data_IF_833484514669
#
_entry.id   IF_833484514669
#
_cell.length_a   1.000
_cell.length_b   1.000
_cell.length_c   1.000
_cell.angle_alpha   90.00
_cell.angle_beta   90.00
_cell.angle_gamma   90.00
#
_symmetry.space_group_name_H-M   'P 1'
#
loop_
_entity.id
_entity.type
_entity.pdbx_description
1 polymer ?
#
# COMPACT_ATOMS: atom_id res chain seq x y z
N UNK A 1 -67.66 31.67 43.15
CA UNK A 1 -66.49 32.02 43.36
C UNK A 1 -65.29 32.06 42.17
N UNK A 2 -65.40 33.17 41.19
CA UNK A 2 -64.64 34.39 41.83
C UNK A 2 -63.15 34.26 41.84
N UNK A 3 -61.97 34.43 41.11
CA UNK A 3 -61.87 36.18 40.07
C UNK A 3 -61.15 35.26 38.66
N UNK A 4 -61.65 36.30 37.85
CA UNK A 4 -60.90 37.32 37.10
C UNK A 4 -59.29 37.74 36.93
N UNK A 5 -58.49 37.84 36.06
CA UNK A 5 -58.87 38.58 34.53
C UNK A 5 -58.02 38.66 33.88
N UNK A 6 -57.35 39.28 32.45
CA UNK A 6 -55.93 39.53 31.99
C UNK A 6 -56.39 41.12 31.23
N UNK A 7 -55.39 41.97 30.43
CA UNK A 7 -54.96 41.48 29.40
C UNK A 7 -52.74 42.22 29.14
N UNK A 8 -52.97 42.71 27.68
CA UNK A 8 -52.18 43.90 27.15
C UNK A 8 -50.66 43.62 27.54
N UNK A 9 -49.90 44.36 26.87
CA UNK A 9 -50.12 45.06 25.48
C UNK A 9 -48.82 45.13 24.26
N UNK A 10 -49.01 45.07 22.86
CA UNK A 10 -48.91 46.15 21.90
C UNK A 10 -47.98 47.39 22.32
N UNK A 11 -46.93 47.90 21.77
CA UNK A 11 -46.13 47.86 20.18
C UNK A 11 -44.94 48.34 20.24
N UNK A 12 -44.42 48.09 18.65
CA UNK A 12 -44.11 49.49 17.97
C UNK A 12 -43.07 50.10 18.36
N UNK A 13 -41.96 50.18 17.24
CA UNK A 13 -41.04 51.38 16.79
C UNK A 13 -39.70 51.52 17.65
N UNK A 14 -38.66 52.08 17.16
CA UNK A 14 -38.33 52.28 15.80
C UNK A 14 -36.39 52.25 15.77
N UNK A 15 -36.16 52.19 14.65
CA UNK A 15 -35.03 52.86 13.84
C UNK A 15 -33.76 53.64 14.55
N UNK A 16 -32.38 52.71 14.38
CA UNK A 16 -31.34 53.87 14.51
C UNK A 16 -30.67 54.56 15.79
N UNK A 17 -29.51 54.70 15.58
CA UNK A 17 -28.14 54.47 14.74
C UNK A 17 -27.11 54.93 15.25
N UNK A 18 -25.79 54.66 14.86
CA UNK A 18 -24.93 55.44 14.30
C UNK A 18 -23.82 55.21 15.96
N UNK A 19 -22.63 55.55 16.20
CA UNK A 19 -21.35 55.72 16.72
C UNK A 19 -21.04 55.34 17.85
N UNK A 20 -19.82 55.03 18.62
CA UNK A 20 -18.52 55.20 18.52
C UNK A 20 -17.27 54.71 19.34
N UNK A 21 -16.15 54.43 18.74
CA UNK A 21 -14.84 55.02 19.57
C UNK A 21 -14.64 54.16 21.18
N UNK A 22 -13.46 53.90 21.25
CA UNK A 22 -12.28 53.86 22.44
C UNK A 22 -12.64 54.03 23.74
N UNK A 23 -11.63 52.96 24.67
CA UNK A 23 -11.44 53.57 25.99
C UNK A 23 -10.41 52.84 26.91
N UNK A 24 -8.98 52.74 26.69
CA UNK A 24 -8.57 52.02 27.61
C UNK A 24 -8.77 51.58 28.48
N UNK A 25 -7.18 50.13 28.60
CA UNK A 25 -6.36 49.81 29.84
C UNK A 25 -6.55 49.38 31.22
N UNK A 26 -6.25 48.07 31.51
CA UNK A 26 -5.02 47.64 32.35
C UNK A 26 -5.09 46.33 31.89
N UNK A 27 -3.69 45.84 31.67
CA UNK A 27 -2.55 45.59 32.19
C UNK A 27 -2.51 44.77 33.62
N UNK A 28 -1.52 43.37 33.19
CA UNK A 28 -1.09 42.84 34.49
C UNK A 28 -2.00 41.69 34.96
N UNK A 29 -1.61 40.60 35.22
CA UNK A 29 -0.37 39.60 35.46
C UNK A 29 -0.24 38.65 35.95
N UNK A 30 0.68 37.18 35.10
CA UNK A 30 1.09 35.97 35.53
C UNK A 30 0.92 34.97 34.41
N UNK A 31 1.88 34.68 33.19
CA UNK A 31 3.35 33.14 33.92
C UNK A 31 2.50 32.31 34.37
N UNK A 32 2.29 31.28 33.42
CA UNK A 32 3.18 30.28 33.33
C UNK A 32 3.48 29.88 32.16
N UNK A 33 4.90 29.17 32.28
CA UNK A 33 5.58 28.70 30.98
C UNK A 33 4.96 27.76 30.26
N UNK A 34 4.98 27.36 29.12
CA UNK A 34 6.16 26.21 28.00
C UNK A 34 5.08 26.15 26.95
N UNK A 35 6.31 25.17 26.25
CA UNK A 35 5.93 25.05 24.78
C UNK A 35 5.67 25.85 23.62
N UNK A 36 6.12 26.30 22.69
CA UNK A 36 5.94 26.91 21.37
C UNK A 36 5.14 25.89 20.70
N UNK A 37 5.04 27.30 20.43
CA UNK A 37 3.60 27.74 18.66
C UNK A 37 5.36 28.05 18.27
N UNK A 38 6.15 27.51 17.38
CA UNK A 38 7.07 28.04 16.30
C UNK A 38 6.14 28.25 15.01
N UNK A 39 5.31 29.37 15.33
CA UNK A 39 4.95 30.25 13.86
C UNK A 39 5.85 30.28 13.19
N UNK A 40 6.05 29.82 11.76
CA UNK A 40 6.77 30.39 10.90
C UNK A 40 6.15 30.65 9.32
N UNK A 41 5.97 32.23 9.36
CA UNK A 41 5.09 33.06 8.18
C UNK A 41 4.97 32.44 7.02
N UNK A 42 3.78 32.33 6.25
CA UNK A 42 3.61 32.29 5.51
C UNK A 42 3.85 33.16 4.03
N UNK A 43 5.04 32.41 3.43
CA UNK A 43 5.56 33.37 2.08
C UNK A 43 5.09 32.06 0.84
N UNK A 44 4.07 32.56 0.48
CA UNK A 44 3.68 31.36 -0.68
C UNK A 44 4.88 31.77 -1.88
N UNK A 45 5.91 31.20 -1.83
CA UNK A 45 6.83 31.74 -3.33
C UNK A 45 6.08 29.70 -3.91
N UNK A 46 5.32 29.89 -5.01
CA UNK A 46 5.57 29.27 -5.98
C UNK A 46 6.62 28.54 -6.82
N UNK A 47 7.59 27.77 -6.03
CA UNK A 47 8.62 26.93 -6.21
C UNK A 47 8.07 26.09 -7.55
N UNK A 48 8.44 26.77 -9.07
CA UNK A 48 8.26 25.71 -9.91
C UNK A 48 9.68 25.09 -10.11
N UNK A 49 9.80 24.06 -10.05
CA UNK A 49 11.00 22.81 -9.92
C UNK A 49 11.15 22.84 -11.38
N UNK A 50 12.07 23.68 -12.28
CA UNK A 50 12.57 23.41 -13.07
C UNK A 50 12.96 22.02 -13.50
N UNK A 51 12.90 20.79 -13.73
CA UNK A 51 13.55 19.47 -14.31
C UNK A 51 14.14 19.62 -15.61
N UNK A 52 15.24 20.02 -15.33
CA UNK A 52 16.35 19.60 -16.18
C UNK A 52 16.65 18.40 -16.71
N UNK A 53 15.86 17.84 -17.90
CA UNK A 53 16.54 16.47 -18.44
C UNK A 53 17.75 16.19 -18.66
N UNK A 54 18.91 15.95 -18.80
CA UNK A 54 20.27 15.86 -18.60
C UNK A 54 20.86 14.67 -19.53
N UNK A 55 20.39 14.66 -21.16
CA UNK A 55 20.95 13.87 -21.85
C UNK A 55 22.47 13.36 -22.13
N UNK A 56 23.09 12.69 -21.43
CA UNK A 56 24.35 12.35 -21.98
C UNK A 56 24.63 10.40 -21.33
N UNK A 57 25.00 9.48 -22.54
CA UNK A 57 24.59 8.44 -22.55
C UNK A 57 25.88 7.56 -22.42
N UNK A 58 27.34 8.25 -21.46
CA UNK A 58 28.17 7.31 -20.68
C UNK A 58 28.76 7.97 -20.09
N UNK A 59 28.46 8.89 -18.72
CA UNK A 59 28.31 9.06 -17.74
C UNK A 59 27.51 8.12 -16.39
N UNK A 60 28.32 7.46 -15.52
CA UNK A 60 27.83 6.76 -14.14
C UNK A 60 27.24 7.51 -13.79
N UNK A 61 25.74 7.38 -13.58
CA UNK A 61 24.62 8.30 -12.97
C UNK A 61 25.30 9.16 -11.34
N UNK A 62 25.29 10.21 -11.67
CA UNK A 62 25.89 10.97 -10.65
C UNK A 62 25.35 11.09 -9.32
N UNK A 63 24.02 11.37 -9.75
CA UNK A 63 22.68 11.53 -8.86
C UNK A 63 22.57 10.18 -7.92
N UNK A 64 22.78 9.13 -8.72
CA UNK A 64 22.77 7.99 -8.30
C UNK A 64 23.59 7.68 -7.25
N UNK A 65 25.14 8.54 -7.87
CA UNK A 65 26.22 7.67 -6.80
C UNK A 65 26.34 8.86 -5.55
N UNK A 66 25.81 10.23 -5.38
CA UNK A 66 25.35 11.06 -4.72
C UNK A 66 24.43 10.55 -3.74
N UNK A 67 23.21 9.87 -4.52
CA UNK A 67 21.95 9.12 -3.32
C UNK A 67 21.89 7.66 -2.17
N UNK A 68 23.54 7.29 -3.27
CA UNK A 68 23.97 6.45 -2.07
C UNK A 68 25.18 6.68 -1.35
N UNK A 69 25.83 8.00 -1.38
CA UNK A 69 26.25 8.78 -0.76
C UNK A 69 26.01 8.93 0.59
N UNK A 70 24.65 9.71 0.20
CA UNK A 70 23.65 10.66 1.55
C UNK A 70 22.99 9.20 2.17
N UNK A 71 22.75 7.77 1.84
CA UNK A 71 22.92 6.81 2.38
C UNK A 71 23.47 6.40 3.10
N UNK A 72 24.94 6.09 3.24
CA UNK A 72 26.20 5.77 3.75
C UNK A 72 26.48 6.87 4.79
N UNK A 73 26.54 8.14 4.48
CA UNK A 73 26.60 9.41 5.68
C UNK A 73 25.34 9.00 6.64
N UNK A 74 24.20 8.82 6.44
CA UNK A 74 23.29 8.64 7.24
C UNK A 74 23.36 7.70 8.14
N UNK A 75 23.90 6.72 7.46
CA UNK A 75 24.36 5.28 8.19
C UNK A 75 25.68 5.18 9.43
N UNK A 76 26.67 6.39 9.01
CA UNK A 76 28.01 6.66 9.77
C UNK A 76 27.57 7.49 10.77
N UNK A 77 26.60 8.26 10.76
CA UNK A 77 26.15 9.82 11.28
C UNK A 77 25.31 9.07 12.76
N UNK A 78 24.44 8.18 12.31
CA UNK A 78 23.39 8.01 13.26
C UNK A 78 23.29 6.43 12.99
N UNK A 79 23.98 5.62 13.58
CA UNK A 79 24.34 3.97 13.12
C UNK A 79 22.93 3.60 14.83
N UNK A 80 22.41 4.20 15.08
CA UNK A 80 21.06 4.19 15.70
C UNK A 80 20.36 5.39 15.50
N UNK A 81 18.92 5.00 15.64
CA UNK A 81 17.45 5.99 15.86
C UNK A 81 18.08 7.42 16.56
N UNK A 82 18.26 8.39 16.32
CA UNK A 82 18.25 9.51 17.25
C UNK A 82 17.71 9.64 18.31
N UNK A 83 17.94 10.01 19.57
CA UNK A 83 17.24 10.09 20.30
C UNK A 83 17.49 11.40 21.32
N UNK A 84 18.47 11.81 21.65
CA UNK A 84 18.59 12.99 22.17
C UNK A 84 17.97 14.45 21.27
N UNK A 85 17.92 15.56 21.68
CA UNK A 85 17.40 16.53 21.33
C UNK A 85 18.39 17.59 19.91
N UNK A 86 19.49 17.47 20.27
CA UNK A 86 20.66 17.77 19.75
C UNK A 86 20.59 16.88 18.21
N UNK A 87 20.85 15.18 18.54
CA UNK A 87 20.77 14.30 17.43
C UNK A 87 19.35 14.34 16.69
N UNK A 88 17.90 14.70 17.12
CA UNK A 88 17.19 15.07 16.29
C UNK A 88 17.48 16.33 15.55
N UNK A 89 18.05 17.51 15.95
CA UNK A 89 18.36 18.60 15.30
C UNK A 89 19.42 18.31 14.19
N UNK A 90 20.61 17.72 14.26
CA UNK A 90 21.38 17.25 13.26
C UNK A 90 20.74 16.94 12.50
N UNK A 91 20.09 15.70 13.00
CA UNK A 91 19.53 14.99 12.10
C UNK A 91 18.22 15.41 10.91
N UNK A 92 17.79 16.61 11.23
CA UNK A 92 17.17 17.38 10.88
C UNK A 92 17.52 18.35 9.87
N UNK A 93 18.94 19.04 10.19
CA UNK A 93 20.36 19.76 9.64
C UNK A 93 20.30 19.25 7.99
N UNK A 94 20.70 17.80 7.93
CA UNK A 94 21.26 16.77 7.32
C UNK A 94 20.33 16.25 6.08
N UNK A 95 18.85 16.68 6.28
CA UNK A 95 17.87 16.50 5.70
C UNK A 95 17.33 17.68 5.01
N UNK A 96 17.37 18.94 5.46
CA UNK A 96 17.37 20.36 5.09
C UNK A 96 18.57 20.27 3.66
N UNK A 97 19.54 20.44 4.57
CA UNK A 97 20.87 20.45 3.36
C UNK A 97 20.47 19.76 1.93
N UNK A 98 20.33 19.08 2.50
CA UNK A 98 19.73 17.35 0.77
C UNK A 98 18.88 17.79 0.32
N UNK A 99 17.65 18.74 0.63
CA UNK A 99 16.36 18.37 -0.10
C UNK A 99 16.57 18.83 -1.40
N UNK A 100 17.24 19.99 -1.57
CA UNK A 100 17.25 20.17 -3.11
C UNK A 100 17.89 19.23 -4.38
N UNK A 101 18.50 18.55 -3.23
CA UNK A 101 19.50 17.37 -4.07
C UNK A 101 18.89 16.02 -4.13
N UNK A 102 18.38 15.70 -3.53
CA UNK A 102 16.88 14.89 -3.10
C UNK A 102 15.86 14.84 -4.24
N UNK A 103 15.74 15.98 -4.73
CA UNK A 103 14.69 16.49 -5.82
C UNK A 103 14.72 16.31 -7.21
N UNK A 104 16.33 15.90 -7.30
CA UNK A 104 16.19 15.47 -9.01
C UNK A 104 16.14 14.18 -9.14
N UNK A 105 16.33 13.59 -10.10
CA UNK A 105 16.00 12.01 -10.63
C UNK A 105 17.72 11.50 -11.07
N UNK A 106 18.01 10.50 -11.27
CA UNK A 106 18.96 9.66 -12.03
C UNK A 106 17.98 9.03 -13.40
N UNK A 107 19.01 8.76 -14.36
CA UNK A 107 18.78 8.22 -15.43
C UNK A 107 17.38 6.99 -15.46
N UNK A 108 17.16 7.12 -14.67
CA UNK A 108 16.07 5.34 -14.32
C UNK A 108 14.93 6.14 -13.95
N UNK A 109 14.46 7.73 -13.73
CA UNK A 109 13.21 8.25 -13.47
C UNK A 109 13.16 8.26 -11.85
N UNK A 110 14.23 7.34 -10.74
CA UNK A 110 14.21 7.18 -9.51
C UNK A 110 14.36 8.52 -8.98
N UNK A 111 14.22 9.34 -8.12
CA UNK A 111 13.63 10.30 -7.15
C UNK A 111 14.93 9.34 -5.95
N UNK A 112 15.26 10.05 -5.16
CA UNK A 112 16.01 9.66 -3.64
C UNK A 112 14.96 8.95 -2.63
N UNK A 113 13.30 9.02 -2.83
CA UNK A 113 12.55 8.15 -2.49
C UNK A 113 12.30 7.08 -2.55
N UNK A 114 12.58 6.80 -4.22
CA UNK A 114 13.37 5.48 -5.04
C UNK A 114 14.26 4.31 -4.54
N UNK A 115 15.19 5.23 -4.02
CA UNK A 115 16.61 4.95 -3.75
C UNK A 115 16.40 4.17 -2.36
N UNK A 116 15.63 4.88 -1.37
CA UNK A 116 15.52 4.21 -0.22
C UNK A 116 13.99 3.38 -0.23
N UNK A 117 13.07 3.23 -1.06
CA UNK A 117 12.36 2.47 -1.08
C UNK A 117 13.14 1.10 -2.10
N UNK A 118 13.96 0.93 -2.78
CA UNK A 118 14.71 -0.19 -2.94
C UNK A 118 15.80 -0.56 -1.98
N UNK A 119 16.11 0.30 -1.46
CA UNK A 119 17.26 -0.12 -0.41
C UNK A 119 17.13 -1.57 0.48
N UNK A 120 17.85 -2.24 0.18
CA UNK A 120 17.78 -4.26 0.68
C UNK A 120 18.91 -3.81 1.78
N UNK A 121 18.46 -3.62 2.95
CA UNK A 121 18.86 -3.34 4.88
C UNK A 121 19.79 -5.13 4.89
N UNK A 122 19.25 -5.88 4.41
CA UNK A 122 20.04 -6.96 4.53
C UNK A 122 21.30 -7.50 3.71
N UNK A 123 21.60 -6.78 2.94
CA UNK A 123 22.82 -6.59 2.02
C UNK A 123 23.70 -6.28 2.37
N UNK A 124 23.34 -4.60 2.72
CA UNK A 124 24.55 -3.86 3.68
C UNK A 124 24.63 -4.15 5.08
N UNK A 125 26.03 -4.65 5.45
CA UNK A 125 26.36 -4.73 6.90
C UNK A 125 27.00 -3.79 7.32
N UNK A 126 26.96 -3.57 8.46
CA UNK A 126 26.25 -4.03 9.67
C UNK A 126 24.92 -3.39 9.39
N UNK A 127 24.04 -3.77 8.98
CA UNK A 127 22.62 -3.37 9.86
C UNK A 127 22.03 -2.50 10.53
N UNK A 128 21.62 -0.91 10.10
CA UNK A 128 21.58 0.17 10.24
C UNK A 128 20.26 0.75 10.43
N UNK A 129 19.30 1.28 10.99
CA UNK A 129 17.69 1.52 10.87
C UNK A 129 17.61 3.05 10.35
N UNK A 130 17.64 3.09 9.12
CA UNK A 130 17.30 4.07 8.52
C UNK A 130 15.58 4.40 8.16
N UNK A 131 15.05 3.85 9.10
CA UNK A 131 13.56 4.47 9.41
C UNK A 131 13.35 5.86 9.41
N UNK A 132 14.64 6.65 10.37
CA UNK A 132 14.47 8.14 11.16
C UNK A 132 14.76 8.76 9.47
N UNK A 133 15.10 8.27 8.67
CA UNK A 133 15.76 9.00 7.56
C UNK A 133 14.76 9.08 6.49
N UNK A 134 13.97 7.76 6.52
CA UNK A 134 12.94 8.20 5.57
C UNK A 134 11.04 8.63 5.71
N UNK A 135 11.33 8.51 7.42
CA UNK A 135 10.35 9.00 7.53
C UNK A 135 10.86 10.66 7.49
N UNK A 136 11.68 11.42 7.76
CA UNK A 136 11.90 12.93 7.77
C UNK A 136 12.25 13.40 5.76
N UNK A 137 12.26 12.28 5.30
CA UNK A 137 12.55 12.62 3.88
C UNK A 137 11.48 12.58 3.18
N UNK A 138 10.03 11.74 3.47
CA UNK A 138 9.09 11.90 3.17
C UNK A 138 7.99 12.65 3.55
N UNK A 139 8.50 13.03 4.88
CA UNK A 139 7.58 14.18 5.49
C UNK A 139 8.32 15.79 4.87
N UNK A 140 9.69 16.15 4.24
CA UNK A 140 9.89 16.93 3.86
C UNK A 140 9.98 17.21 2.39
N UNK A 141 9.82 16.18 1.64
CA UNK A 141 9.41 16.17 -0.01
C UNK A 141 8.10 15.18 -0.19
N UNK A 142 6.71 15.49 0.25
CA UNK A 142 5.65 14.75 0.34
C UNK A 142 5.56 14.45 -0.91
N UNK A 143 5.66 15.58 -1.93
CA UNK A 143 5.43 15.72 -3.40
C UNK A 143 6.35 14.15 -4.16
N UNK A 144 7.32 14.29 -3.99
CA UNK A 144 7.93 13.00 -4.74
C UNK A 144 7.44 11.90 -4.25
N UNK A 145 6.45 11.24 -3.29
CA UNK A 145 6.02 9.88 -3.47
C UNK A 145 4.64 9.93 -4.61
N UNK A 146 4.68 10.80 -5.08
CA UNK A 146 3.58 10.91 -6.25
C UNK A 146 4.56 10.60 -7.54
N UNK A 147 5.74 11.09 -7.76
CA UNK A 147 6.51 10.90 -9.14
C UNK A 147 6.83 9.32 -9.16
N UNK A 148 6.57 8.68 -10.44
CA UNK A 148 7.04 7.38 -10.99
C UNK A 148 8.46 7.42 -11.82
N UNK A 149 9.09 6.26 -11.30
CA UNK A 149 10.41 5.74 -12.24
C UNK A 149 9.62 5.22 -13.53
N UNK A 150 10.83 5.16 -14.39
CA UNK A 150 10.30 4.17 -15.45
C UNK A 150 10.10 2.96 -15.75
N UNK A 151 9.63 2.59 -14.87
CA UNK A 151 8.91 1.49 -14.60
C UNK A 151 7.58 1.78 -14.14
N UNK A 152 6.81 3.24 -14.13
CA UNK A 152 5.70 3.57 -13.81
C UNK A 152 4.96 3.50 -12.36
N UNK A 153 6.01 3.23 -11.48
CA UNK A 153 5.44 3.09 -9.60
C UNK A 153 5.98 3.72 -9.12
N UNK A 154 5.34 4.60 -7.85
CA UNK A 154 6.26 5.10 -6.76
C UNK A 154 6.66 4.70 -6.22
N UNK A 155 7.38 5.22 -5.20
CA UNK A 155 8.41 4.80 -3.99
C UNK A 155 7.60 4.38 -2.97
N UNK A 156 5.91 4.01 -2.91
CA UNK A 156 5.55 3.69 -1.71
C UNK A 156 4.78 2.06 -2.87
N UNK A 157 4.86 2.13 -4.03
CA UNK A 157 4.32 1.11 -4.60
C UNK A 157 5.32 0.34 -5.15
N UNK A 158 6.86 0.68 -5.47
CA UNK A 158 8.26 0.01 -4.79
C UNK A 158 8.17 -0.99 -3.67
N UNK A 159 8.25 0.12 -2.66
CA UNK A 159 8.57 -0.67 -1.22
C UNK A 159 7.55 -1.28 -0.97
N UNK A 160 6.47 -1.34 -1.43
CA UNK A 160 5.46 -2.45 -1.04
C UNK A 160 5.80 -3.94 -1.85
N UNK A 161 6.04 -3.22 -2.64
CA UNK A 161 6.54 -4.58 -3.85
C UNK A 161 7.95 -5.37 -3.67
N UNK A 162 8.79 -4.85 -3.13
CA UNK A 162 10.10 -5.09 -2.55
C UNK A 162 10.22 -5.89 -0.98
N UNK A 163 8.77 -5.65 -0.14
CA UNK A 163 9.05 -5.96 1.15
C UNK A 163 9.32 -5.42 2.03
N UNK A 164 10.00 -4.25 1.78
CA UNK A 164 10.79 -2.83 2.32
C UNK A 164 9.77 -2.71 3.77
N UNK A 165 9.86 -3.47 4.99
CA UNK A 165 8.86 -2.90 5.50
C UNK A 165 9.46 -1.13 6.41
N UNK A 166 10.88 -0.86 6.32
CA UNK A 166 11.41 0.38 6.89
C UNK A 166 10.61 1.56 6.57
N UNK A 167 10.57 1.23 4.80
CA UNK A 167 9.98 2.34 4.23
C UNK A 167 8.21 2.37 4.22
N UNK A 168 8.23 1.07 4.34
CA UNK A 168 6.52 1.25 4.38
C UNK A 168 5.58 1.64 5.83
N UNK A 169 6.58 1.20 6.84
CA UNK A 169 6.54 1.61 8.29
C UNK A 169 6.43 3.75 8.13
N UNK A 170 7.68 3.71 7.55
CA UNK A 170 7.88 4.85 7.77
C UNK A 170 6.93 6.10 6.78
N UNK A 171 6.27 5.65 5.77
CA UNK A 171 5.41 5.77 5.03
C UNK A 171 3.75 5.90 5.47
N UNK A 172 3.38 4.89 5.86
CA UNK A 172 1.96 4.69 6.63
C UNK A 172 1.60 4.78 8.33
N UNK A 173 2.90 4.93 9.27
CA UNK A 173 2.51 4.42 10.50
C UNK A 173 3.42 6.27 11.33
N UNK A 174 4.31 6.19 10.64
CA UNK A 174 5.50 7.20 11.11
C UNK A 174 5.31 8.94 10.83
N UNK A 175 4.23 9.08 10.12
CA UNK A 175 4.47 10.47 9.45
C UNK A 175 3.05 11.47 10.38
N UNK A 176 3.55 12.64 10.46
CA UNK A 176 2.67 13.18 11.24
C UNK A 176 1.20 13.39 10.29
N UNK A 177 0.51 13.64 10.68
CA UNK A 177 -0.85 13.79 10.61
C UNK A 177 -1.15 14.95 9.21
N UNK A 178 -0.58 15.76 9.37
CA UNK A 178 -0.26 17.24 8.38
C UNK A 178 0.51 17.24 7.54
N UNK A 179 0.91 15.91 7.39
CA UNK A 179 1.36 15.05 6.03
C UNK A 179 1.01 14.87 4.81
N UNK A 180 -0.49 14.36 5.68
CA UNK A 180 -1.41 13.41 4.85
C UNK A 180 -2.06 13.72 3.76
N UNK A 181 -2.36 14.93 3.74
CA UNK A 181 -2.85 15.55 2.84
C UNK A 181 -1.99 16.03 1.61
N UNK A 182 -0.80 16.37 1.96
CA UNK A 182 0.75 16.28 0.89
C UNK A 182 0.07 14.79 0.07
N UNK A 183 0.26 13.85 1.11
CA UNK A 183 0.45 12.64 0.07
C UNK A 183 -0.46 12.16 -0.68
N UNK A 184 -1.86 12.73 0.08
CA UNK A 184 -3.11 12.39 -0.82
C UNK A 184 -2.69 12.88 -2.32
N UNK A 185 -2.80 13.79 -2.31
CA UNK A 185 -2.53 14.44 -3.65
C UNK A 185 -0.82 14.40 -4.38
N UNK A 186 -0.22 14.00 -3.56
CA UNK A 186 0.75 13.29 -4.53
C UNK A 186 0.07 11.66 -5.16
N UNK A 187 0.11 11.23 -4.36
CA UNK A 187 -0.62 10.13 -5.00
C UNK A 187 -1.80 10.10 -5.89
N UNK A 188 -2.51 10.93 -6.08
CA UNK A 188 -3.43 10.71 -7.11
C UNK A 188 -3.10 10.81 -8.63
N UNK A 189 -1.73 11.12 -8.49
CA UNK A 189 -0.88 10.77 -9.72
C UNK A 189 -0.65 9.39 -10.41
N UNK A 190 -1.08 8.37 -9.41
CA UNK A 190 -1.08 7.01 -9.82
C UNK A 190 -2.62 7.01 -10.44
N UNK A 191 -3.27 7.50 -10.06
CA UNK A 191 -4.87 7.35 -10.58
C UNK A 191 -4.99 8.25 -11.90
N UNK A 192 -4.29 9.26 -12.18
CA UNK A 192 -4.56 10.07 -13.25
C UNK A 192 -3.40 9.17 -14.53
N UNK A 193 -2.23 8.93 -13.95
CA UNK A 193 -0.86 8.85 -15.34
C UNK A 193 -0.73 7.17 -15.18
N UNK A 194 -1.33 6.50 -14.73
CA UNK A 194 -1.17 4.82 -14.50
C UNK A 194 -2.43 4.01 -14.25
N UNK A 195 -3.72 4.38 -15.13
CA UNK A 195 -4.64 3.88 -14.69
C UNK A 195 -4.72 1.96 -15.20
N UNK A 196 -3.86 1.76 -15.78
CA UNK A 196 -3.79 0.13 -15.67
C UNK A 196 -2.50 -0.84 -15.20
N UNK A 197 -1.71 -0.11 -14.41
CA UNK A 197 -0.66 -0.15 -13.45
C UNK A 197 -1.44 -0.74 -11.94
N UNK A 198 -0.52 -1.93 -11.25
CA UNK A 198 -0.90 -1.97 -10.14
C UNK A 198 -0.39 -0.74 -8.86
N UNK A 199 -1.76 0.64 -8.20
CA UNK A 199 -1.82 1.38 -7.58
C UNK A 199 -0.51 0.47 -6.43
N UNK A 200 -0.05 1.96 -5.41
CA UNK A 200 0.35 1.23 -4.14
C UNK A 200 -1.15 0.92 -3.16
N UNK A 201 -2.18 0.78 -3.47
CA UNK A 201 -3.22 -0.20 -2.46
C UNK A 201 -3.19 -1.38 -3.18
N UNK A 202 -3.08 -1.82 -4.66
CA UNK A 202 -3.59 -2.76 -5.18
C UNK A 202 -2.11 -3.59 -4.81
N UNK A 203 -0.81 -3.12 -4.46
CA UNK A 203 0.39 -3.79 -4.62
C UNK A 203 0.25 -4.04 -2.95
N UNK A 204 0.32 -2.88 -1.67
CA UNK A 204 -0.26 -3.62 -0.78
C UNK A 204 -1.09 -4.46 -0.52
N UNK A 205 -2.27 -4.81 -0.98
CA UNK A 205 -2.94 -5.95 -0.81
C UNK A 205 -2.48 -7.52 -1.42
N UNK A 206 -1.37 -7.30 -1.95
CA UNK A 206 -1.17 -8.45 -2.68
C UNK A 206 0.73 -8.92 -2.31
N UNK A 207 0.60 -7.81 -1.37
CA UNK A 207 2.35 -7.82 -0.34
C UNK A 207 1.88 -8.61 0.45
N UNK A 208 3.50 -9.51 0.95
CA UNK A 208 3.35 -10.68 2.21
C UNK A 208 3.50 -9.74 3.20
N UNK A 209 3.44 -9.65 4.36
CA UNK A 209 3.77 -9.51 5.75
C UNK A 209 4.27 -10.50 6.98
N UNK A 210 4.97 -9.79 7.27
CA UNK A 210 5.80 -10.63 8.48
C UNK A 210 4.57 -11.36 9.77
N UNK A 211 3.32 -10.34 9.80
CA UNK A 211 2.05 -9.89 10.55
C UNK A 211 1.05 -9.75 10.69
N UNK A 212 -0.16 -10.21 10.63
CA UNK A 212 -1.25 -10.17 10.23
C UNK A 212 -1.90 -9.06 10.74
N UNK A 213 -1.22 -8.44 12.24
CA UNK A 213 -2.28 -6.99 12.98
C UNK A 213 -1.08 -5.71 12.38
N UNK A 214 -0.26 -6.50 11.74
CA UNK A 214 0.67 -4.88 11.18
C UNK A 214 0.27 -5.10 10.02
N UNK A 215 0.01 -5.49 8.98
CA UNK A 215 -0.46 -5.90 8.11
C UNK A 215 -2.16 -4.93 7.85
N UNK A 216 -2.89 -5.48 8.84
CA UNK A 216 -4.00 -4.44 8.70
C UNK A 216 -4.04 -2.96 9.25
N UNK A 217 -3.19 -2.63 10.35
CA UNK A 217 -2.75 -1.22 10.63
C UNK A 217 -2.21 -0.75 9.31
N UNK A 218 -1.19 -1.13 8.89
CA UNK A 218 -0.63 -0.59 7.79
C UNK A 218 -1.96 -0.14 6.79
N UNK A 219 -2.21 -1.19 5.80
CA UNK A 219 -3.60 -1.05 5.01
C UNK A 219 -4.52 -0.18 5.66
N UNK A 220 -4.95 -0.19 6.57
CA UNK A 220 -6.34 0.71 7.04
C UNK A 220 -5.04 2.11 7.35
N UNK A 221 -4.32 2.07 7.50
CA UNK A 221 -3.54 3.53 7.72
C UNK A 221 -3.86 3.77 6.39
N UNK A 222 -2.79 3.28 4.94
CA UNK A 222 -2.71 3.68 3.83
C UNK A 222 -4.79 3.74 2.96
N UNK A 223 -5.71 3.13 3.66
CA UNK A 223 -7.33 3.50 3.03
C UNK A 223 -7.64 4.82 3.57
N UNK A 224 -6.54 5.70 4.78
CA UNK A 224 -7.29 6.86 5.28
C UNK A 224 -6.18 7.94 4.10
N UNK A 225 -5.51 7.66 3.47
CA UNK A 225 -4.71 8.78 2.93
C UNK A 225 -4.66 8.35 1.02
N UNK A 226 -5.06 7.24 0.90
CA UNK A 226 -4.85 7.33 -0.68
C UNK A 226 -5.85 7.84 -1.30
N UNK A 227 -5.70 8.99 -2.23
CA UNK A 227 -7.20 9.12 -2.84
C UNK A 227 -8.06 8.10 -3.12
N UNK A 228 -9.81 8.69 -3.09
CA UNK A 228 -10.83 8.15 -3.28
C UNK A 228 -10.71 7.06 -4.50
N UNK A 229 -10.26 7.94 -5.46
CA UNK A 229 -10.23 7.45 -7.10
C UNK A 229 -9.62 6.20 -7.21
N UNK A 230 -8.73 5.78 -6.21
CA UNK A 230 -7.63 4.71 -5.93
C UNK A 230 -8.61 3.28 -5.46
N UNK A 231 -9.98 3.60 -5.07
CA UNK A 231 -10.33 2.61 -4.54
C UNK A 231 -11.04 1.52 -5.95
N UNK A 232 -11.37 2.51 -7.21
CA UNK A 232 -12.33 2.02 -8.62
C UNK A 232 -10.92 2.42 -9.58
N UNK A 233 -9.58 2.05 -9.21
CA UNK A 233 -8.74 1.84 -10.81
C UNK A 233 -9.01 0.39 -10.92
N UNK A 234 -8.72 0.12 -12.22
CA UNK A 234 -8.49 -1.48 -12.19
C UNK A 234 -6.91 -1.58 -12.94
N UNK A 235 -6.20 -2.48 -11.98
CA UNK A 235 -5.09 -3.24 -12.83
C UNK A 235 -5.20 -3.62 -14.28
N UNK A 236 -4.30 -4.08 -15.06
CA UNK A 236 -4.77 -4.42 -16.54
C UNK A 236 -5.70 -5.68 -16.43
N UNK A 237 -5.53 -6.27 -16.07
CA UNK A 237 -6.77 -7.54 -15.54
C UNK A 237 -8.43 -6.97 -15.15
N UNK A 238 -8.70 -5.77 -15.30
CA UNK A 238 -10.26 -5.60 -14.42
C UNK A 238 -10.13 -5.63 -13.37
N UNK A 239 -9.30 -5.52 -12.63
CA UNK A 239 -9.24 -5.96 -11.33
C UNK A 239 -9.11 -4.77 -9.93
N UNK A 240 -10.18 -4.06 -9.62
CA UNK A 240 -10.45 -3.39 -8.75
C UNK A 240 -9.18 -3.47 -7.10
N UNK A 241 -8.84 -3.08 -6.23
CA UNK A 241 -8.52 -3.30 -5.19
C UNK A 241 -9.05 -3.97 -4.20
N UNK A 242 -10.56 -3.99 -4.03
CA UNK A 242 -11.80 -4.21 -3.31
C UNK A 242 -11.53 -5.89 -3.60
N UNK A 243 -11.45 -6.49 -5.32
CA UNK A 243 -11.22 -7.43 -5.45
C UNK A 243 -10.09 -8.44 -4.85
N UNK A 244 -9.11 -7.89 -4.75
CA UNK A 244 -7.94 -8.27 -4.13
C UNK A 244 -8.10 -8.65 -2.96
N UNK A 245 -8.52 -7.66 -1.78
CA UNK A 245 -8.97 -7.84 -0.78
C UNK A 245 -9.96 -9.09 -0.40
N UNK A 246 -10.91 -9.31 -1.31
CA UNK A 246 -12.00 -10.11 -1.09
C UNK A 246 -11.42 -11.57 -1.64
N UNK A 247 -10.15 -11.87 -2.17
CA UNK A 247 -9.48 -13.18 -2.47
C UNK A 247 -9.70 -14.53 -1.35
N UNK A 248 -10.48 -15.40 -1.94
CA UNK A 248 -10.63 -16.33 -0.56
C UNK A 248 -9.04 -17.29 -0.23
N UNK A 249 -8.18 -16.98 -1.09
CA UNK A 249 -6.94 -17.28 -0.61
C UNK A 249 -5.86 -16.74 0.12
N UNK A 250 -6.51 -15.73 0.45
CA UNK A 250 -5.88 -14.85 1.33
C UNK A 250 -7.09 -14.41 2.21
N UNK A 251 -8.16 -15.05 2.62
CA UNK A 251 -8.61 -14.52 3.65
C UNK A 251 -8.34 -14.87 5.10
N UNK A 252 -8.05 -13.73 5.97
CA UNK A 252 -7.48 -13.78 7.55
C UNK A 252 -8.05 -13.21 8.51
N UNK A 253 -7.68 -13.11 9.54
CA UNK A 253 -8.69 -12.54 10.43
C UNK A 253 -8.58 -10.90 10.46
N UNK A 254 -7.33 -10.82 10.11
CA UNK A 254 -7.08 -8.87 9.69
C UNK A 254 -7.65 -8.82 8.59
N UNK A 255 -7.99 -9.69 7.43
CA UNK A 255 -8.75 -9.42 6.62
C UNK A 255 -10.25 -8.94 6.53
N UNK A 256 -11.10 -8.78 7.20
CA UNK A 256 -12.28 -8.56 7.40
C UNK A 256 -11.93 -6.92 7.75
N UNK A 257 -10.51 -6.66 9.16
CA UNK A 257 -10.94 -5.29 9.41
C UNK A 257 -10.56 -4.25 8.06
N UNK A 258 -9.46 -4.92 6.63
CA UNK A 258 -9.11 -4.38 5.98
C UNK A 258 -10.17 -3.93 4.98
N UNK A 259 -11.30 -4.93 4.67
CA UNK A 259 -12.25 -5.47 4.02
C UNK A 259 -13.38 -3.95 4.31
N UNK A 260 -13.51 -4.14 5.96
CA UNK A 260 -14.75 -3.05 6.20
C UNK A 260 -14.14 -1.63 6.13
N UNK A 261 -12.72 -1.26 6.27
CA UNK A 261 -12.13 -0.07 5.72
C UNK A 261 -11.78 0.32 4.47
N UNK A 262 -12.04 -0.81 3.45
CA UNK A 262 -12.07 -0.01 1.91
C UNK A 262 -13.59 0.44 1.42
N UNK A 263 -14.89 -0.52 2.18
CA UNK A 263 -16.02 -0.72 2.31
C UNK A 263 -16.31 1.13 2.62
N UNK A 264 -16.29 1.45 3.66
CA UNK A 264 -16.33 2.57 4.31
C UNK A 264 -16.03 4.00 3.68
N UNK A 265 -14.54 3.86 3.00
CA UNK A 265 -13.98 4.77 2.45
C UNK A 265 -14.07 4.69 0.73
N UNK A 266 -14.13 3.59 0.48
CA UNK A 266 -14.44 3.58 -1.67
C UNK A 266 -15.62 2.43 -1.90
N UNK A 267 -16.83 3.08 -1.23
CA UNK A 267 -17.88 2.17 -1.64
C UNK A 267 -18.06 1.80 -3.39
N UNK A 268 -17.62 2.89 -3.88
CA UNK A 268 -17.75 2.76 -5.12
C UNK A 268 -16.93 1.47 -6.15
N UNK A 269 -16.41 1.03 -5.13
CA UNK A 269 -15.62 -0.38 -5.43
C UNK A 269 -16.68 -1.47 -5.62
N UNK A 270 -17.68 -0.98 -5.02
CA UNK A 270 -18.64 -2.25 -5.31
C UNK A 270 -19.54 -2.24 -6.72
N UNK A 271 -19.49 -1.16 -7.28
CA UNK A 271 -20.17 -1.25 -8.99
C UNK A 271 -19.06 -1.31 -10.05
N UNK A 272 -18.38 -1.54 -9.57
CA UNK A 272 -17.16 -2.05 -10.63
C UNK A 272 -17.22 -3.45 -10.77
N UNK A 273 -17.54 -4.24 -11.95
CA UNK A 273 -17.59 -5.38 -12.22
C UNK A 273 -16.13 -5.98 -13.30
N UNK A 274 -15.35 -7.55 -12.51
CA UNK A 274 -14.85 -7.89 -13.24
C UNK A 274 -14.87 -9.03 -14.23
N UNK A 275 -14.72 -8.81 -15.35
CA UNK A 275 -14.71 -10.07 -16.29
C UNK A 275 -13.13 -10.67 -16.13
N UNK A 276 -13.01 -12.08 -15.41
CA UNK A 276 -12.05 -13.22 -15.73
C UNK A 276 -11.90 -13.28 -16.96
N UNK A 277 -10.60 -13.52 -17.53
CA UNK A 277 -9.98 -13.99 -18.85
C UNK A 277 -10.56 -15.71 -19.54
N UNK A 278 -11.23 -16.40 -18.64
CA UNK A 278 -12.41 -17.09 -19.12
C UNK A 278 -13.61 -17.67 -18.54
N UNK A 279 -14.17 -16.00 -19.06
CA UNK A 279 -15.76 -15.30 -18.48
C UNK A 279 -16.14 -14.61 -19.31
N UNK A 280 -17.56 -15.37 -19.91
CA UNK A 280 -18.02 -14.50 -21.60
C UNK A 280 -18.75 -13.13 -20.32
N UNK A 281 -18.95 -13.35 -19.34
CA UNK A 281 -20.19 -12.46 -18.16
C UNK A 281 -18.99 -11.52 -17.40
N UNK A 282 -19.10 -10.25 -16.69
CA UNK A 282 -18.81 -9.75 -15.94
C UNK A 282 -19.05 -10.40 -14.43
N UNK A 283 -18.28 -10.14 -13.55
CA UNK A 283 -18.88 -10.16 -12.29
C UNK A 283 -18.90 -9.24 -11.52
N UNK A 284 -19.57 -9.34 -10.76
CA UNK A 284 -20.07 -8.32 -9.38
C UNK A 284 -18.87 -8.79 -8.40
N UNK A 285 -18.23 -7.84 -7.46
CA UNK A 285 -17.64 -8.28 -6.16
C UNK A 285 -17.83 -9.68 -5.64
N UNK A 286 -19.09 -9.64 -5.10
CA UNK A 286 -19.97 -10.94 -4.36
C UNK A 286 -19.85 -11.97 -5.32
N UNK A 287 -19.99 -12.01 -6.38
CA UNK A 287 -19.81 -12.91 -7.37
C UNK A 287 -18.46 -13.96 -7.45
N UNK A 288 -17.54 -12.63 -7.59
CA UNK A 288 -15.77 -13.00 -7.68
C UNK A 288 -15.47 -13.76 -6.61
N UNK A 289 -16.11 -12.97 -5.43
CA UNK A 289 -16.15 -13.66 -3.99
C UNK A 289 -16.00 -15.02 -4.07
N UNK A 290 -17.54 -15.21 -4.41
CA UNK A 290 -17.96 -17.23 -4.41
C UNK A 290 -16.70 -17.75 -5.31
N UNK A 291 -16.61 -17.30 -6.73
CA UNK A 291 -15.92 -17.64 -7.27
C UNK A 291 -14.41 -18.41 -7.09
N UNK A 292 -14.14 -17.50 -6.46
CA UNK A 292 -12.65 -17.64 -5.41
C UNK A 292 -12.54 -18.79 -4.15
N UNK A 293 -13.86 -18.94 -3.34
CA UNK A 293 -14.11 -20.01 -2.74
C UNK A 293 -14.37 -20.52 -3.42
N UNK A 294 -15.44 -20.95 -4.24
CA UNK A 294 -15.30 -22.10 -5.22
C UNK A 294 -13.88 -23.00 -6.11
N UNK A 295 -12.72 -22.23 -6.04
CA UNK A 295 -11.76 -22.46 -6.78
C UNK A 295 -10.91 -23.06 -5.59
N UNK A 296 -10.59 -22.10 -4.24
CA UNK A 296 -10.08 -22.49 -2.98
C UNK A 296 -10.57 -24.15 -2.33
N UNK A 297 -12.20 -24.50 -2.59
CA UNK A 297 -12.16 -25.56 -2.24
C UNK A 297 -12.08 -26.90 -2.88
N UNK A 298 -12.05 -26.94 -4.49
CA UNK A 298 -11.75 -27.81 -5.31
C UNK A 298 -9.88 -28.00 -5.44
N UNK A 299 -9.71 -28.87 -4.45
CA UNK A 299 -8.27 -29.60 -4.65
C UNK A 299 -7.99 -29.90 -5.65
N UNK A 300 -6.74 -29.87 -6.07
CA UNK A 300 -5.85 -30.26 -7.56
C UNK A 300 -5.98 -31.76 -8.08
N UNK A 301 -6.27 -32.57 -7.01
CA UNK A 301 -6.52 -33.96 -7.41
C UNK A 301 -8.06 -34.27 -8.51
N UNK A 302 -8.54 -33.07 -8.56
CA UNK A 302 -10.24 -33.54 -9.05
C UNK A 302 -10.00 -33.92 -10.60
N UNK A 303 -8.58 -33.16 -11.07
CA UNK A 303 -8.16 -33.17 -12.89
C UNK A 303 -7.61 -34.26 -13.25
N UNK A 304 -6.88 -35.37 -12.60
CA UNK A 304 -6.48 -36.97 -12.74
C UNK A 304 -7.41 -37.33 -12.47
N UNK A 305 -8.24 -37.31 -13.26
CA UNK A 305 -9.29 -39.09 -13.88
C UNK A 305 -9.48 -39.21 -14.83
N UNK A 306 -8.23 -39.28 -16.07
CA UNK A 306 -8.19 -40.09 -17.45
C UNK A 306 -9.21 -40.54 -16.75
N UNK A 307 -10.17 -41.71 -17.69
CA UNK A 307 -11.14 -43.39 -17.76
C UNK A 307 -10.05 -43.82 -17.87
N UNK A 308 -9.87 -45.31 -17.35
CA UNK A 308 -8.86 -46.26 -17.97
C UNK A 308 -9.07 -46.37 -19.04
N UNK A 309 -8.11 -46.77 -20.14
CA UNK A 309 -8.71 -47.33 -21.67
C UNK A 309 -8.09 -49.10 -20.94
N UNK A 310 -9.34 -49.47 -21.08
CA UNK A 310 -9.11 -51.39 -21.80
C UNK A 310 -8.35 -51.58 -22.91
N UNK A 311 -7.54 -51.41 -22.09
CA UNK A 311 -6.58 -52.86 -23.55
C UNK A 311 -7.00 -54.57 -23.21
N UNK A 312 -8.27 -54.57 -24.17
CA UNK A 312 -8.51 -56.03 -24.19
C UNK A 312 -7.02 -57.30 -25.04
N UNK A 313 -6.89 -57.92 -25.04
CA UNK A 313 -5.61 -59.17 -25.45
C UNK A 313 -5.67 -59.10 -26.26
N UNK A 314 -5.78 -59.28 -27.80
CA UNK A 314 -4.88 -60.54 -28.85
C UNK A 314 -3.94 -59.87 -29.36
N UNK A 315 -3.12 -60.46 -30.00
CA UNK A 315 -2.88 -62.21 -29.80
C UNK A 315 -1.99 -62.14 -31.14
N UNK A 316 -1.04 -62.98 -31.14
CA UNK A 316 0.04 -63.77 -32.09
C UNK A 316 0.92 -62.87 -32.96
N UNK A 317 2.04 -62.94 -33.09
CA UNK A 317 3.17 -64.16 -33.78
C UNK A 317 3.54 -63.40 -35.37
N UNK A 318 4.96 -62.96 -35.10
CA UNK A 318 5.77 -63.54 -36.46
C UNK A 318 7.12 -62.58 -36.22
N UNK A 319 8.23 -62.97 -35.62
CA UNK A 319 9.19 -64.18 -36.14
C UNK A 319 10.26 -63.02 -37.02
N UNK A 320 11.85 -63.15 -37.35
CA UNK A 320 12.39 -62.98 -37.92
C UNK A 320 13.42 -62.16 -37.74
N UNK A 321 14.53 -61.98 -36.81
CA UNK A 321 16.17 -62.34 -37.23
C UNK A 321 16.38 -60.96 -38.32
N UNK A 322 17.46 -60.39 -37.90
CA UNK A 322 18.90 -60.69 -37.70
C UNK A 322 19.02 -58.87 -37.65
N UNK A 323 20.56 -58.98 -37.41
CA UNK A 323 22.01 -59.20 -36.49
C UNK A 323 22.64 -58.31 -36.29
N UNK A 324 23.81 -58.57 -35.10
CA UNK A 324 25.52 -57.75 -35.21
C UNK A 324 25.24 -56.83 -33.87
N UNK A 325 26.48 -56.23 -33.48
CA UNK A 325 27.96 -57.50 -32.91
C UNK A 325 27.63 -56.18 -31.99
N UNK A 326 29.32 -56.62 -30.91
CA UNK A 326 30.34 -56.12 -29.80
C UNK A 326 29.52 -55.38 -29.11
N UNK A 327 29.86 -55.52 -27.65
CA UNK A 327 31.42 -55.66 -27.15
C UNK A 327 31.77 -54.13 -27.28
N UNK A 328 32.43 -53.31 -25.73
CA UNK A 328 33.02 -54.22 -24.99
C UNK A 328 32.92 -53.50 -23.49
N UNK A 329 33.13 -54.09 -22.73
CA UNK A 329 33.26 -53.86 -20.86
C UNK A 329 33.84 -52.14 -20.56
N UNK A 330 33.47 -51.96 -19.71
CA UNK A 330 34.41 -51.34 -18.61
C UNK A 330 33.75 -51.26 -17.09
N UNK A 331 34.55 -51.63 -16.16
CA UNK A 331 34.11 -52.06 -14.72
C UNK A 331 33.54 -50.59 -13.89
N UNK A 332 33.48 -50.87 -12.64
CA UNK A 332 33.60 -50.07 -11.18
C UNK A 332 33.30 -48.93 -10.50
N UNK A 333 32.95 -48.32 -9.85
CA UNK A 333 32.97 -48.89 -8.31
C UNK A 333 31.21 -49.02 -7.70
N UNK A 334 31.34 -49.67 -6.98
CA UNK A 334 29.55 -49.82 -5.63
C UNK A 334 30.19 -48.47 -4.66
N UNK A 335 29.71 -47.58 -4.28
CA UNK A 335 29.77 -47.07 -3.16
C UNK A 335 28.66 -47.17 -2.75
N UNK A 336 28.36 -47.43 -0.92
CA UNK A 336 26.68 -47.61 -0.41
C UNK A 336 26.53 -46.43 0.32
N UNK A 337 25.44 -45.26 0.41
CA UNK A 337 24.87 -44.92 1.60
C UNK A 337 25.46 -43.56 1.94
N UNK A 338 25.33 -42.49 2.19
CA UNK A 338 23.78 -42.37 2.96
C UNK A 338 22.98 -41.17 3.17
N UNK A 339 21.64 -41.39 4.08
CA UNK A 339 20.90 -40.43 3.72
C UNK A 339 20.65 -39.43 4.78
N UNK A 340 20.23 -38.54 3.50
CA UNK A 340 20.60 -37.09 4.39
C UNK A 340 19.15 -35.81 4.02
N UNK A 341 17.97 -36.74 3.53
CA UNK A 341 16.77 -35.71 2.77
C UNK A 341 16.38 -35.23 3.51
N UNK A 342 16.33 -33.99 4.11
CA UNK A 342 15.61 -33.08 5.06
C UNK A 342 14.22 -32.74 4.26
N UNK A 343 12.89 -33.68 4.85
CA UNK A 343 11.41 -33.46 4.49
C UNK A 343 11.17 -32.41 5.51
N UNK A 344 11.07 -31.13 5.00
CA UNK A 344 10.17 -30.27 5.66
C UNK A 344 9.03 -30.47 5.32
N UNK A 345 8.10 -31.00 6.51
CA UNK A 345 6.93 -31.17 6.59
C UNK A 345 6.23 -29.91 6.33
N UNK A 346 5.34 -29.52 5.59
CA UNK A 346 3.82 -28.42 5.77
C UNK A 346 3.36 -28.88 7.15
N UNK A 347 3.14 -28.13 8.11
CA UNK A 347 2.28 -28.15 9.40
C UNK A 347 0.81 -27.80 8.91
N UNK A 348 0.18 -29.14 8.61
CA UNK A 348 -1.25 -28.72 8.84
C UNK A 348 -2.14 -28.55 9.98
N UNK A 349 -1.39 -27.03 10.52
CA UNK A 349 -2.36 -26.24 11.45
C UNK A 349 -4.09 -25.38 10.77
N UNK A 350 -5.01 -27.10 10.71
CA UNK A 350 -6.65 -26.54 10.87
C UNK A 350 -6.69 -25.58 11.33
N UNK A 351 -6.54 -23.95 11.16
CA UNK A 351 -7.61 -22.91 11.87
C UNK A 351 -8.15 -23.49 11.49
N UNK A 352 -9.37 -23.45 12.27
CA UNK A 352 -10.87 -23.00 12.46
C UNK A 352 -11.20 -21.63 11.83
N UNK A 353 -11.64 -21.55 10.99
CA UNK A 353 -11.66 -19.38 10.58
C UNK A 353 -13.09 -19.49 11.28
N UNK A 354 -13.10 -18.22 11.50
CA UNK A 354 -14.23 -17.59 11.52
C UNK A 354 -15.13 -17.51 10.42
N UNK A 355 -16.11 -18.29 10.81
CA UNK A 355 -17.00 -17.98 9.82
C UNK A 355 -17.97 -16.19 9.57
N UNK A 356 -17.78 -15.55 8.55
CA UNK A 356 -18.78 -14.60 8.84
C UNK A 356 -20.03 -14.97 8.49
N UNK A 357 -21.04 -14.82 8.99
CA UNK A 357 -22.39 -14.83 9.05
C UNK A 357 -22.86 -14.30 8.04
N UNK A 358 -23.87 -14.93 7.30
CA UNK A 358 -24.63 -13.99 5.72
C UNK A 358 -25.02 -12.52 5.94
N UNK A 359 -25.71 -12.53 7.27
CA UNK A 359 -26.34 -11.32 7.56
C UNK A 359 -25.06 -9.87 7.49
N UNK A 360 -23.68 -10.12 7.68
CA UNK A 360 -22.97 -9.34 7.59
C UNK A 360 -23.01 -9.28 6.22
N UNK A 361 -22.99 -9.87 5.22
CA UNK A 361 -23.40 -9.43 3.69
C UNK A 361 -24.22 -8.59 3.65
N UNK A 362 -25.60 -9.26 4.14
CA UNK A 362 -26.49 -9.04 3.75
C UNK A 362 -26.92 -7.10 4.63
N UNK A 363 -25.80 -6.51 4.97
CA UNK A 363 -25.95 -5.54 5.87
C UNK A 363 -25.66 -4.35 4.82
N UNK A 364 -24.04 -5.18 3.89
CA UNK A 364 -23.41 -4.60 2.49
C UNK A 364 -24.64 -4.31 1.41
N UNK A 365 -25.83 -5.11 1.34
CA UNK A 365 -25.96 -5.35 0.34
C UNK A 365 -27.80 -4.56 0.59
N UNK A 366 -28.27 -4.28 1.48
CA UNK A 366 -28.89 -3.10 2.36
C UNK A 366 -28.79 -1.59 1.97
N UNK A 367 -27.60 -1.48 2.03
CA UNK A 367 -27.18 -0.01 1.15
C UNK A 367 -27.42 -0.05 -0.05
N UNK A 368 -27.44 -0.69 -0.99
CA UNK A 368 -27.37 -0.85 -2.34
C UNK A 368 -29.01 -0.59 -2.86
N UNK A 369 -29.90 -1.19 -2.51
CA UNK A 369 -31.37 -0.98 -2.58
C UNK A 369 -31.87 0.43 -1.60
N UNK A 370 -31.43 1.21 -1.33
CA UNK A 370 -31.69 2.45 -0.73
C UNK A 370 -31.76 3.63 -1.64
N UNK A 371 -30.27 3.46 -2.29
CA UNK A 371 -30.09 4.20 -2.89
C UNK A 371 -30.86 4.56 -4.43
N UNK A 372 -31.78 3.74 -4.95
CA UNK A 372 -32.44 3.48 -5.83
C UNK A 372 -33.81 3.56 -5.92
N UNK A 373 -34.50 4.42 -4.81
CA UNK A 373 -35.41 4.43 -4.29
C UNK A 373 -36.40 5.65 -3.94
N UNK A 374 -35.52 6.71 -4.18
CA UNK A 374 -36.42 8.11 -4.19
C UNK A 374 -35.70 9.55 -5.27
N UNK A 375 -36.05 9.12 -6.44
CA UNK A 375 -36.24 10.78 -7.25
C UNK A 375 -37.59 10.00 -8.72
N UNK A 376 -38.74 10.88 -8.47
CA UNK A 376 -39.10 11.23 -9.90
C UNK A 376 -40.20 10.21 -10.40
#
# INVERSE_FOLDING_TARGET
MSVSIPPSSHALMNSQDIHDTNGLRRTFTGLTDDDNAFDLGTEEEEFELQIATTTGHDARDTIKSQFEGDIDDARTLFPKKPESVEQKKQAMTFVVERTAEWGKMTWEGQTFLHHLAYYDYNNRKPFVNLSWLMTRAIHKLPHLVGFMDNTKRTPLTVALSKGNAMFTHAACINLPPETTPLLTEALRSECVKNRKAATCLHTALDSTFTDEKTREKIIRKMCNFVPEEMFAIEVSQGRVPLHIAIEYGRCCKAQVGIVNEMLLRGPEALTVEFTPSFSERPLSIYQYYQRSRRRATKSPTSQQKKPPQNTAAHGKDHRVTTSNLNNTESKSVALKMEKGAMVLRPNKLQATLPHLSDGQWAAAAFVQTRNKGTDG
#
